data_IF_659139719297
#
_entry.id   IF_659139719297
#
_cell.length_a   1.000
_cell.length_b   1.000
_cell.length_c   1.000
_cell.angle_alpha   90.00
_cell.angle_beta   90.00
_cell.angle_gamma   90.00
#
_symmetry.space_group_name_H-M   'P 1'
#
loop_
_entity.id
_entity.type
_entity.pdbx_description
1 polymer ?
#
# COMPACT_ATOMS: atom_id res chain seq x y z
N UNK A 1 3.99 -29.76 -18.54
CA UNK A 1 4.23 -28.64 -16.88
C UNK A 1 3.58 -27.85 -16.15
N UNK A 2 3.61 -28.54 -15.22
CA UNK A 2 2.94 -27.55 -13.60
C UNK A 2 3.15 -26.14 -13.61
N UNK A 3 2.53 -25.44 -12.98
CA UNK A 3 3.34 -24.05 -12.76
C UNK A 3 4.20 -24.36 -11.49
N UNK A 4 4.53 -25.27 -10.57
CA UNK A 4 5.69 -25.61 -9.92
C UNK A 4 6.88 -26.04 -10.79
N UNK A 5 6.52 -27.12 -11.46
CA UNK A 5 7.80 -27.30 -12.16
C UNK A 5 8.74 -25.95 -13.44
N UNK A 6 7.56 -25.09 -13.76
CA UNK A 6 8.23 -23.89 -14.23
C UNK A 6 8.68 -23.12 -13.62
N UNK A 7 7.84 -23.03 -11.95
CA UNK A 7 9.01 -22.43 -10.97
C UNK A 7 10.02 -23.05 -10.35
N UNK A 8 10.18 -24.27 -10.42
CA UNK A 8 11.96 -24.88 -10.08
C UNK A 8 13.00 -24.37 -10.48
N UNK A 9 12.18 -24.82 -12.48
CA UNK A 9 13.18 -24.60 -13.42
C UNK A 9 13.69 -22.96 -13.69
N UNK A 10 12.77 -21.66 -13.17
CA UNK A 10 13.33 -20.80 -13.08
C UNK A 10 13.98 -20.09 -12.04
N UNK A 11 13.98 -20.90 -10.63
CA UNK A 11 14.42 -20.91 -9.71
C UNK A 11 15.97 -20.96 -9.93
N UNK A 12 15.96 -22.34 -10.78
CA UNK A 12 17.13 -22.75 -10.48
C UNK A 12 18.35 -21.94 -12.01
N UNK A 13 17.78 -20.91 -12.42
CA UNK A 13 18.11 -20.10 -13.76
C UNK A 13 18.47 -19.02 -12.86
N UNK A 14 18.33 -18.50 -11.81
CA UNK A 14 18.55 -16.90 -11.14
C UNK A 14 19.97 -16.69 -10.28
N UNK A 15 20.70 -15.78 -10.27
CA UNK A 15 21.40 -15.03 -9.45
C UNK A 15 21.25 -15.59 -8.52
N UNK A 16 22.27 -15.91 -7.38
CA UNK A 16 22.22 -15.47 -5.84
C UNK A 16 21.69 -13.97 -5.16
N UNK A 17 21.46 -12.92 -6.12
CA UNK A 17 20.88 -11.50 -5.59
C UNK A 17 19.34 -11.69 -6.27
N UNK A 18 18.90 -11.73 -7.27
CA UNK A 18 17.66 -12.08 -7.73
C UNK A 18 16.81 -13.18 -7.17
N UNK A 19 17.52 -14.78 -6.50
CA UNK A 19 17.00 -15.49 -5.46
C UNK A 19 16.93 -15.27 -4.55
N UNK A 20 17.36 -14.29 -3.68
CA UNK A 20 17.63 -13.07 -2.24
C UNK A 20 16.16 -12.40 -2.16
N UNK A 21 15.84 -11.92 -3.69
CA UNK A 21 14.93 -10.82 -3.76
C UNK A 21 13.63 -11.66 -3.84
N UNK A 22 13.65 -12.75 -4.36
CA UNK A 22 12.60 -13.63 -4.74
C UNK A 22 11.87 -14.38 -3.54
N UNK A 23 13.21 -14.73 -2.66
CA UNK A 23 12.60 -15.21 -1.18
C UNK A 23 12.18 -14.22 -0.30
N UNK A 24 12.74 -13.09 -0.73
CA UNK A 24 11.91 -11.93 0.23
C UNK A 24 10.59 -11.44 -0.07
N UNK A 25 10.16 -11.52 -1.45
CA UNK A 25 8.98 -11.58 -1.99
C UNK A 25 7.98 -12.12 -1.51
N UNK A 26 8.24 -13.95 -1.32
CA UNK A 26 8.12 -15.05 -0.73
C UNK A 26 7.27 -14.62 0.57
N UNK A 27 8.45 -14.53 1.10
CA UNK A 27 8.08 -14.30 2.94
C UNK A 27 7.19 -13.08 3.14
N UNK A 28 7.23 -12.21 2.41
CA UNK A 28 6.12 -10.71 2.72
C UNK A 28 4.71 -11.42 2.17
N UNK A 29 4.52 -12.56 1.31
CA UNK A 29 3.16 -13.09 1.28
C UNK A 29 2.92 -13.76 2.56
N UNK A 30 3.92 -14.65 3.65
CA UNK A 30 3.88 -15.85 3.99
C UNK A 30 3.55 -15.35 5.72
N UNK A 31 4.25 -13.56 5.92
CA UNK A 31 3.76 -13.19 7.19
C UNK A 31 2.15 -12.86 7.04
N UNK A 32 1.30 -13.13 8.40
CA UNK A 32 0.47 -12.41 8.22
C UNK A 32 0.05 -11.23 8.03
N UNK A 33 -0.96 -11.05 6.94
CA UNK A 33 -0.97 -9.75 6.22
C UNK A 33 -1.66 -9.30 7.57
N UNK A 34 -1.36 -8.08 7.96
CA UNK A 34 -1.84 -7.42 8.85
C UNK A 34 -3.42 -7.24 8.21
N UNK A 35 -4.19 -7.37 9.69
CA UNK A 35 -5.76 -7.39 9.09
C UNK A 35 -6.44 -6.35 9.03
N UNK A 36 -5.45 -5.27 8.68
CA UNK A 36 -5.95 -3.82 7.53
C UNK A 36 -5.78 -3.97 5.88
N UNK A 37 -4.58 -4.64 6.19
CA UNK A 37 -4.07 -5.27 4.38
C UNK A 37 -5.67 -6.33 3.78
N UNK A 38 -5.41 -6.88 4.83
CA UNK A 38 -6.58 -8.20 4.43
C UNK A 38 -7.85 -7.21 4.01
N UNK A 39 -7.91 -6.53 4.86
CA UNK A 39 -9.63 -5.64 4.90
C UNK A 39 -9.66 -4.73 3.59
N UNK A 40 -8.44 -4.22 3.41
CA UNK A 40 -8.45 -3.12 1.83
C UNK A 40 -8.39 -4.31 0.68
N UNK A 41 -7.89 -5.56 0.70
CA UNK A 41 -7.71 -6.28 -0.39
C UNK A 41 -9.22 -6.58 -0.81
N UNK A 42 -9.77 -7.03 0.35
CA UNK A 42 -11.33 -7.48 0.46
C UNK A 42 -12.82 -6.01 0.02
N UNK A 43 -11.90 -5.08 0.11
CA UNK A 43 -13.07 -3.80 0.16
C UNK A 43 -13.36 -3.62 -1.26
N UNK A 44 -14.89 -3.56 -1.73
CA UNK A 44 -15.19 -3.37 -2.73
C UNK A 44 -14.59 -1.80 -3.34
N UNK A 45 -14.34 -1.88 -4.84
CA UNK A 45 -14.47 -1.02 -5.37
C UNK A 45 -15.23 0.38 -5.40
N UNK A 46 -14.83 1.21 -4.71
CA UNK A 46 -15.79 2.79 -4.94
C UNK A 46 -16.41 2.66 -6.26
N UNK A 47 -17.12 2.71 -6.46
CA UNK A 47 -17.71 3.34 -8.30
C UNK A 47 -18.26 4.70 -8.30
N UNK A 48 -18.65 5.08 -7.05
CA UNK A 48 -19.04 6.23 -6.89
C UNK A 48 -18.34 7.46 -7.62
N UNK A 49 -19.10 8.56 -8.27
CA UNK A 49 -18.08 9.58 -8.67
C UNK A 49 -18.03 10.62 -7.87
N UNK A 50 -16.74 11.08 -7.80
CA UNK A 50 -16.44 12.21 -6.87
C UNK A 50 -16.92 13.60 -7.49
N UNK A 51 -17.99 13.96 -6.41
CA UNK A 51 -19.20 14.81 -6.67
C UNK A 51 -18.17 16.48 -6.55
N UNK A 52 -18.59 17.52 -6.64
CA UNK A 52 -18.17 18.65 -6.49
C UNK A 52 -17.88 19.05 -5.49
N UNK A 53 -18.29 18.80 -4.71
CA UNK A 53 -17.95 19.44 -2.75
C UNK A 53 -16.94 19.02 -2.75
N UNK A 54 -16.66 17.50 -3.20
CA UNK A 54 -15.54 16.40 -3.04
C UNK A 54 -14.29 17.11 -3.15
N UNK A 55 -14.21 17.79 -5.04
CA UNK A 55 -13.13 18.41 -5.37
C UNK A 55 -12.73 19.51 -5.26
N UNK A 56 -14.26 20.54 -4.06
CA UNK A 56 -13.52 21.62 -3.67
C UNK A 56 -13.26 21.35 -2.24
N UNK A 57 -13.32 20.37 -2.03
CA UNK A 57 -12.48 19.91 -0.44
C UNK A 57 -11.20 19.30 -0.49
N UNK A 58 -10.78 18.93 -1.74
CA UNK A 58 -9.46 18.70 -1.90
C UNK A 58 -8.52 19.56 -2.54
N UNK A 59 -9.20 20.86 -2.75
CA UNK A 59 -8.20 21.74 -3.46
C UNK A 59 -8.78 22.91 -2.13
N UNK A 60 -9.37 22.83 -1.20
CA UNK A 60 -9.12 23.65 -0.16
C UNK A 60 -7.84 22.95 1.07
N UNK A 61 -7.95 22.00 0.88
CA UNK A 61 -6.90 21.45 1.53
C UNK A 61 -5.57 21.73 1.05
N UNK A 62 -5.26 21.52 -0.56
CA UNK A 62 -4.57 21.80 -0.91
C UNK A 62 -3.79 23.44 -0.65
N UNK A 63 -4.60 24.38 -0.94
CA UNK A 63 -4.36 25.32 -0.64
C UNK A 63 -3.89 25.99 1.10
N UNK A 64 -4.70 25.05 2.05
CA UNK A 64 -4.31 24.99 3.51
C UNK A 64 -2.79 24.60 3.43
N UNK A 65 -2.42 23.66 2.67
CA UNK A 65 -1.00 23.36 2.54
C UNK A 65 0.29 23.97 2.49
N UNK A 66 -0.39 24.84 1.07
CA UNK A 66 0.06 26.04 0.05
C UNK A 66 0.47 27.22 1.35
N UNK A 67 -0.67 27.19 1.96
CA UNK A 67 -0.44 28.20 3.23
C UNK A 67 0.63 27.93 4.54
N UNK A 68 0.70 26.76 4.65
CA UNK A 68 1.43 26.27 5.96
C UNK A 68 0.86 25.90 7.11
N UNK A 69 -0.94 25.74 6.88
CA UNK A 69 -1.64 25.75 7.53
C UNK A 69 -1.98 24.24 8.07
N UNK A 70 -0.86 23.69 8.00
CA UNK A 70 -0.61 22.32 8.62
C UNK A 70 0.04 22.29 9.62
N UNK A 71 -0.46 21.01 10.75
CA UNK A 71 0.13 20.70 11.70
C UNK A 71 1.29 19.41 12.01
N UNK A 72 2.20 19.38 12.64
CA UNK A 72 3.12 18.26 12.73
C UNK A 72 2.31 16.70 13.45
N UNK A 73 2.87 15.58 12.80
CA UNK A 73 2.36 14.35 13.55
C UNK A 73 2.33 14.12 14.73
N UNK A 74 3.50 14.96 15.52
CA UNK A 74 3.74 14.55 16.78
C UNK A 74 2.64 15.44 17.74
N UNK A 75 2.70 16.83 17.10
CA UNK A 75 1.22 17.85 17.57
C UNK A 75 -0.26 17.11 17.41
N UNK A 76 -0.39 16.45 16.33
CA UNK A 76 -1.95 15.42 16.08
C UNK A 76 -2.20 14.51 17.27
N UNK A 77 -0.71 13.99 17.50
CA UNK A 77 -0.93 12.71 18.48
C UNK A 77 -1.42 13.42 19.84
N UNK A 78 -0.96 14.62 20.05
CA UNK A 78 -0.83 15.10 21.68
C UNK A 78 -2.52 15.53 21.67
N UNK A 79 -2.78 16.00 20.39
CA UNK A 79 -4.75 16.25 21.03
C UNK A 79 -5.58 15.51 21.19
N UNK A 80 -4.91 14.24 20.14
CA UNK A 80 -5.64 12.93 20.25
C UNK A 80 -5.66 12.27 21.11
N UNK A 81 -4.99 12.37 22.44
CA UNK A 81 -4.86 11.48 23.83
C UNK A 81 -5.65 11.66 24.85
#
# INVERSE_FOLDING_TARGET
MTAKEQLRERVDELTEAEAADTLDYLASRVEPRDALTEFLDQAPIDEEPVSEEEEHAVQEARDEIARGQTISLEQLKRELQ
#
